data_IF_371042900916
#
_entry.id   IF_371042900916
#
_cell.length_a   1.000
_cell.length_b   1.000
_cell.length_c   1.000
_cell.angle_alpha   90.00
_cell.angle_beta   90.00
_cell.angle_gamma   90.00
#
_symmetry.space_group_name_H-M   'P 1'
#
loop_
_entity.id
_entity.type
_entity.pdbx_description
1 polymer ?
#
# COMPACT_ATOMS: atom_id res chain seq x y z
N UNK A 1 3.68 -34.94 8.15
CA UNK A 1 2.45 -35.06 8.67
C UNK A 1 2.54 -34.92 10.00
N UNK A 2 2.81 -35.47 10.64
CA UNK A 2 2.65 -34.94 12.12
C UNK A 2 2.42 -33.76 12.47
N UNK A 3 2.22 -32.19 11.96
CA UNK A 3 1.78 -31.20 12.14
C UNK A 3 0.26 -31.15 11.41
N UNK A 4 -0.02 -31.90 10.50
CA UNK A 4 -1.41 -31.60 9.94
C UNK A 4 -1.97 -32.55 11.00
N UNK A 5 -1.92 -33.49 11.69
CA UNK A 5 -2.50 -34.42 12.71
C UNK A 5 -2.90 -33.68 13.62
N UNK A 6 -1.63 -32.61 14.26
CA UNK A 6 -1.74 -31.25 15.36
C UNK A 6 -3.00 -30.62 15.11
N UNK A 7 -2.58 -30.08 13.94
CA UNK A 7 -3.79 -29.11 13.39
C UNK A 7 -5.14 -29.38 13.05
N UNK A 8 -5.81 -30.82 13.42
CA UNK A 8 -6.90 -31.38 13.04
C UNK A 8 -7.47 -31.53 14.65
N UNK A 9 -6.24 -31.91 15.76
CA UNK A 9 -7.02 -31.85 17.39
C UNK A 9 -7.19 -30.08 18.05
N UNK A 10 -6.93 -29.34 17.25
CA UNK A 10 -7.52 -27.73 17.86
C UNK A 10 -8.51 -27.57 17.87
N UNK A 11 -9.55 -26.84 18.62
CA UNK A 11 -11.18 -26.55 19.04
C UNK A 11 -10.72 -25.76 18.16
N UNK A 12 -12.43 -25.37 17.77
CA UNK A 12 -12.65 -24.48 16.63
C UNK A 12 -12.83 -22.81 17.13
N UNK A 13 -12.87 -23.20 18.51
CA UNK A 13 -12.43 -21.63 19.14
C UNK A 13 -11.01 -21.05 19.23
N UNK A 14 -10.16 -21.71 19.08
CA UNK A 14 -8.76 -21.46 18.96
C UNK A 14 -8.46 -21.28 17.56
N UNK A 15 -8.93 -21.57 16.91
CA UNK A 15 -8.39 -21.41 15.44
C UNK A 15 -8.33 -19.84 15.47
N UNK A 16 -6.92 -19.51 14.64
CA UNK A 16 -6.53 -17.88 14.26
C UNK A 16 -7.70 -17.25 13.38
N UNK A 17 -8.08 -16.55 13.59
CA UNK A 17 -9.00 -15.78 12.80
C UNK A 17 -8.70 -15.06 11.44
N UNK A 18 -9.34 -15.72 11.02
CA UNK A 18 -8.97 -15.77 9.24
C UNK A 18 -8.83 -14.00 9.32
N UNK A 19 -7.65 -13.63 8.18
CA UNK A 19 -7.14 -12.36 8.08
C UNK A 19 -8.37 -12.01 7.01
N UNK A 20 -8.87 -11.26 7.12
CA UNK A 20 -9.98 -10.68 6.40
C UNK A 20 -8.97 -9.41 5.46
N UNK A 21 -8.61 -9.75 4.13
CA UNK A 21 -8.25 -9.01 3.32
C UNK A 21 -9.71 -7.86 3.21
N UNK A 22 -9.41 -6.64 3.32
CA UNK A 22 -10.30 -5.78 3.11
C UNK A 22 -10.67 -5.51 1.60
N UNK A 23 -11.12 -5.59 1.09
CA UNK A 23 -11.24 -5.90 -0.34
C UNK A 23 -11.89 -4.27 -0.61
N UNK A 24 -11.30 -3.05 -0.39
CA UNK A 24 -11.34 -2.23 -1.23
C UNK A 24 -11.43 -1.63 -2.24
N UNK A 25 -12.83 -1.67 -2.34
CA UNK A 25 -13.90 -1.36 -3.98
C UNK A 25 -12.79 0.15 -4.66
N UNK A 26 -12.14 -0.30 -5.52
CA UNK A 26 -11.28 1.35 -5.77
C UNK A 26 -12.02 2.08 -6.63
N UNK A 27 -12.36 2.83 -6.08
CA UNK A 27 -13.71 3.77 -6.64
C UNK A 27 -12.61 4.33 -7.72
N UNK A 28 -13.23 4.47 -9.45
CA UNK A 28 -12.63 4.96 -10.44
C UNK A 28 -11.87 6.35 -9.58
N UNK A 29 -12.45 7.18 -9.07
CA UNK A 29 -11.42 8.21 -8.43
C UNK A 29 -9.96 8.25 -7.49
N UNK A 30 -10.08 7.15 -6.32
CA UNK A 30 -8.81 6.35 -6.12
C UNK A 30 -7.79 6.34 -7.20
N UNK A 31 -8.24 4.97 -7.93
CA UNK A 31 -7.46 4.98 -9.51
C UNK A 31 -6.84 6.15 -10.04
N UNK A 32 -7.36 7.13 -9.98
CA UNK A 32 -7.24 8.29 -10.84
C UNK A 32 -6.16 9.00 -9.99
N UNK A 33 -6.49 8.93 -8.63
CA UNK A 33 -5.69 9.51 -7.72
C UNK A 33 -4.16 9.04 -7.75
N UNK A 34 -4.20 7.32 -7.38
CA UNK A 34 -2.77 6.88 -7.48
C UNK A 34 -2.10 6.88 -9.22
N UNK A 35 -2.78 6.87 -9.87
CA UNK A 35 -2.17 7.18 -11.37
C UNK A 35 -1.43 8.65 -11.38
N UNK A 36 -2.66 9.52 -10.87
CA UNK A 36 -2.16 11.38 -10.85
C UNK A 36 0.07 11.14 -9.88
N UNK A 37 -0.56 10.71 -9.14
CA UNK A 37 0.74 10.07 -8.46
C UNK A 37 1.87 9.85 -8.65
N UNK A 38 1.59 8.59 -9.81
CA UNK A 38 2.52 7.89 -10.48
C UNK A 38 3.18 8.87 -11.69
N UNK A 39 2.66 9.48 -12.12
CA UNK A 39 2.97 10.77 -13.29
C UNK A 39 4.15 11.47 -12.51
N UNK A 40 3.34 12.06 -11.46
CA UNK A 40 4.76 13.59 -10.86
C UNK A 40 5.57 12.67 -10.30
N UNK A 41 5.28 10.88 -9.91
CA UNK A 41 6.55 10.78 -9.34
C UNK A 41 7.45 10.04 -10.13
N UNK A 42 7.10 9.55 -11.33
CA UNK A 42 8.02 9.05 -12.66
C UNK A 42 8.46 10.45 -13.16
N UNK A 43 7.87 11.50 -13.42
CA UNK A 43 8.49 12.77 -13.91
C UNK A 43 9.89 13.16 -12.84
N UNK A 44 9.30 13.45 -11.19
CA UNK A 44 10.58 13.69 -10.35
C UNK A 44 11.87 12.57 -10.43
N UNK A 45 11.27 11.43 -10.52
CA UNK A 45 11.94 10.29 -11.00
C UNK A 45 13.41 10.20 -11.84
N UNK A 46 12.99 10.95 -13.22
CA UNK A 46 13.99 11.18 -14.04
C UNK A 46 14.29 12.66 -14.01
N UNK A 47 13.74 13.31 -13.42
CA UNK A 47 14.34 14.85 -13.52
C UNK A 47 15.32 14.88 -12.16
N UNK A 48 15.53 13.68 -10.94
CA UNK A 48 16.31 13.44 -10.80
C UNK A 48 17.21 12.07 -10.47
N UNK A 49 17.17 11.59 -11.49
CA UNK A 49 17.60 10.38 -12.11
C UNK A 49 18.24 9.28 -10.60
N UNK A 50 16.86 9.29 -10.05
CA UNK A 50 16.99 8.32 -9.31
C UNK A 50 15.76 7.11 -9.44
N UNK A 51 16.19 5.93 -8.68
CA UNK A 51 14.59 5.14 -9.07
C UNK A 51 12.88 5.52 -8.60
N UNK A 52 12.07 5.24 -9.35
CA UNK A 52 10.83 5.69 -8.67
C UNK A 52 10.11 4.92 -7.57
N UNK A 53 10.72 3.72 -7.43
CA UNK A 53 10.41 3.26 -6.35
C UNK A 53 10.93 3.74 -4.68
N UNK A 54 12.04 4.36 -4.88
CA UNK A 54 12.65 4.95 -4.19
C UNK A 54 11.86 6.55 -2.98
N UNK A 55 11.29 7.17 -4.26
CA UNK A 55 10.05 8.01 -4.18
C UNK A 55 8.94 7.76 -3.61
N UNK A 56 8.51 6.68 -4.39
CA UNK A 56 7.12 5.82 -3.42
C UNK A 56 7.04 4.37 -3.89
N UNK A 57 6.83 3.46 -3.84
CA UNK A 57 6.40 2.16 -4.61
C UNK A 57 5.08 2.47 -4.64
N UNK A 58 4.76 1.37 -5.66
CA UNK A 58 3.44 1.38 -5.95
C UNK A 58 2.48 1.11 -4.81
N UNK A 59 2.63 0.20 -4.10
CA UNK A 59 1.90 -0.19 -2.86
C UNK A 59 1.70 1.31 -2.01
N UNK A 60 2.66 2.27 -2.11
CA UNK A 60 2.66 3.16 -1.25
C UNK A 60 1.57 4.40 -2.26
N UNK A 61 1.87 4.55 -3.23
CA UNK A 61 1.02 5.36 -4.41
C UNK A 61 -0.53 4.40 -4.16
N UNK A 62 -0.66 3.42 -3.81
CA UNK A 62 -2.07 3.14 -4.08
C UNK A 62 -2.82 3.54 -2.69
N UNK A 63 -2.05 3.15 -1.47
CA UNK A 63 -2.42 3.45 -0.05
C UNK A 63 -2.88 4.86 -0.09
N UNK A 64 -1.88 6.16 -1.04
CA UNK A 64 -2.21 7.54 -1.05
C UNK A 64 -3.50 7.66 -1.87
N UNK A 65 -3.89 6.63 -2.76
CA UNK A 65 -4.96 7.11 -4.11
C UNK A 65 -6.83 6.28 -2.72
N UNK A 66 -6.35 5.27 -1.82
CA UNK A 66 -7.34 4.69 -0.77
C UNK A 66 -7.33 5.69 0.53
N UNK A 67 -8.62 5.49 0.94
CA UNK A 67 -8.88 6.14 2.22
C UNK A 67 -7.79 6.36 3.31
N UNK A 68 -6.99 5.35 3.15
CA UNK A 68 -5.37 5.18 4.35
C UNK A 68 -4.76 6.57 3.80
N UNK A 69 -5.01 7.89 2.86
CA UNK A 69 -3.97 8.80 2.57
C UNK A 69 -3.13 9.31 3.89
N UNK A 70 -4.01 9.51 4.69
CA UNK A 70 -3.62 9.95 5.90
C UNK A 70 -2.43 9.63 6.63
N UNK A 71 -2.39 7.88 6.54
CA UNK A 71 -1.07 7.66 7.28
C UNK A 71 -0.41 7.01 6.02
N UNK A 72 -0.77 6.71 5.11
CA UNK A 72 0.59 6.62 3.69
C UNK A 72 1.67 8.26 3.71
N UNK A 73 0.63 9.31 3.77
CA UNK A 73 1.46 10.38 4.06
C UNK A 73 1.98 10.31 5.29
N UNK A 74 1.52 9.96 6.40
CA UNK A 74 2.52 10.17 7.08
C UNK A 74 3.95 9.13 7.91
N UNK A 75 3.71 8.12 6.80
CA UNK A 75 4.93 7.14 6.48
C UNK A 75 5.72 7.42 5.78
N UNK A 76 5.28 8.59 4.55
CA UNK A 76 6.70 9.19 4.00
C UNK A 76 7.78 10.63 4.52
N UNK A 77 8.62 10.60 4.17
CA UNK A 77 9.79 11.19 4.11
C UNK A 77 9.42 12.88 4.20
N UNK A 78 9.87 14.16 4.98
CA UNK A 78 9.11 15.25 4.10
C UNK A 78 9.74 15.08 2.63
N UNK A 79 10.69 14.88 2.44
CA UNK A 79 11.64 15.08 0.67
C UNK A 79 10.38 14.47 -0.36
N UNK A 80 9.82 13.41 0.04
CA UNK A 80 9.20 12.66 -0.62
C UNK A 80 8.05 12.98 -0.61
N UNK A 81 7.09 13.64 0.32
CA UNK A 81 5.93 14.38 0.30
C UNK A 81 5.66 15.85 -0.21
N UNK A 82 7.07 16.53 -0.20
CA UNK A 82 6.93 17.39 -1.27
C UNK A 82 7.54 17.45 -3.14
N UNK A 83 7.79 16.20 -3.32
CA UNK A 83 7.80 15.74 -4.69
C UNK A 83 6.48 15.52 -5.18
N UNK A 84 5.71 14.62 -4.43
CA UNK A 84 4.12 14.22 -4.23
C UNK A 84 3.38 15.38 -4.39
N UNK A 85 3.45 16.92 -3.72
CA UNK A 85 2.99 17.79 -3.53
C UNK A 85 1.57 17.16 -2.77
N UNK A 86 2.20 16.74 -1.35
CA UNK A 86 1.18 16.25 -0.34
C UNK A 86 1.16 16.86 0.81
#
# INVERSE_FOLDING_TARGET
EKVINKSLTIKAQDYPNRIKTERFRTADEEKRRADQLKSIRDDAAENLNLDPSIIASKATLTRLGLNDAAKATSELMQWQRQILKL
#
